data_IF_024351653161
#
_entry.id   IF_024351653161
#
_cell.length_a   1.000
_cell.length_b   1.000
_cell.length_c   1.000
_cell.angle_alpha   90.00
_cell.angle_beta   90.00
_cell.angle_gamma   90.00
#
_symmetry.space_group_name_H-M   'P 1'
#
loop_
_entity.id
_entity.type
_entity.pdbx_description
1 polymer ?
#
# COMPACT_ATOMS: atom_id res chain seq x y z
N UNK A 1 6.31 41.48 -18.25
CA UNK A 1 6.85 40.52 -17.66
C UNK A 1 6.75 39.93 -16.55
N UNK A 2 5.20 39.69 -16.78
CA UNK A 2 4.41 39.22 -15.57
C UNK A 2 3.35 38.04 -15.48
N UNK A 3 2.87 38.29 -16.72
CA UNK A 3 1.72 37.15 -17.33
C UNK A 3 2.44 35.94 -17.91
N UNK A 4 3.54 35.74 -17.60
CA UNK A 4 4.54 34.43 -18.35
C UNK A 4 4.76 33.46 -17.62
N UNK A 5 4.74 33.91 -15.95
CA UNK A 5 5.21 33.07 -14.57
C UNK A 5 3.63 32.44 -14.43
N UNK A 6 2.38 33.24 -14.46
CA UNK A 6 1.17 32.66 -14.49
C UNK A 6 0.90 31.51 -15.30
N UNK A 7 1.24 31.46 -16.55
CA UNK A 7 1.15 30.26 -17.51
C UNK A 7 1.63 28.94 -17.24
N UNK A 8 3.02 29.11 -17.10
CA UNK A 8 4.36 28.08 -16.05
C UNK A 8 3.68 27.74 -15.33
N UNK A 9 3.23 27.95 -13.79
CA UNK A 9 2.32 27.37 -12.95
C UNK A 9 1.47 26.85 -13.45
N UNK A 10 0.82 27.19 -14.03
CA UNK A 10 -0.79 26.25 -14.85
C UNK A 10 -0.48 25.11 -15.36
N UNK A 11 0.91 24.86 -15.86
CA UNK A 11 1.10 23.68 -16.62
C UNK A 11 2.19 22.65 -15.27
N UNK A 12 2.15 23.17 -15.11
CA UNK A 12 2.96 22.19 -13.76
C UNK A 12 1.75 21.13 -13.11
N UNK A 13 0.49 22.22 -12.98
CA UNK A 13 -0.60 21.08 -12.48
C UNK A 13 -1.06 19.94 -12.62
N UNK A 14 -0.93 19.66 -14.22
CA UNK A 14 -1.32 18.98 -15.12
C UNK A 14 -0.60 17.62 -15.06
N UNK A 15 0.20 17.71 -15.27
CA UNK A 15 1.96 16.77 -14.67
C UNK A 15 2.23 15.41 -14.26
N UNK A 16 1.24 16.19 -12.68
CA UNK A 16 1.48 15.13 -11.72
C UNK A 16 0.24 13.61 -12.04
N UNK A 17 1.13 12.37 -12.20
CA UNK A 17 0.00 11.35 -12.16
C UNK A 17 -0.63 11.66 -11.03
N UNK A 18 -2.15 11.20 -10.99
CA UNK A 18 -3.15 10.87 -9.55
C UNK A 18 -2.84 9.71 -8.66
N UNK A 19 -1.78 10.23 -7.88
CA UNK A 19 -1.12 9.20 -7.39
C UNK A 19 -2.30 8.64 -6.04
N UNK A 20 -3.16 8.14 -6.52
CA UNK A 20 -4.44 7.49 -5.15
C UNK A 20 -3.62 6.52 -4.47
N UNK A 21 -3.74 6.66 -3.58
CA UNK A 21 -3.20 5.63 -2.83
C UNK A 21 -4.66 5.17 -1.62
N UNK A 22 -4.98 3.75 -1.49
CA UNK A 22 -5.97 3.65 -0.48
C UNK A 22 -5.16 2.88 0.73
N UNK A 23 -5.83 2.97 1.77
CA UNK A 23 -5.38 2.38 2.84
C UNK A 23 -5.96 1.27 3.50
N UNK A 24 -5.32 -0.12 3.23
CA UNK A 24 -5.68 -1.46 3.88
C UNK A 24 -5.72 -1.75 5.21
N UNK A 25 -6.24 -1.88 6.25
CA UNK A 25 -5.90 -2.39 7.51
C UNK A 25 -6.55 -3.78 7.87
N UNK A 26 -5.98 -4.83 8.78
CA UNK A 26 -6.41 -6.13 8.22
C UNK A 26 -5.22 -7.37 9.21
N UNK A 27 -5.73 -8.35 9.27
CA UNK A 27 -5.04 -9.19 9.27
C UNK A 27 -4.40 -10.67 8.52
N UNK A 28 -2.77 -10.55 8.78
CA UNK A 28 -1.99 -10.70 7.70
C UNK A 28 -2.38 -12.64 7.48
N UNK A 29 -3.19 -12.93 6.63
CA UNK A 29 -3.26 -14.20 6.26
C UNK A 29 -2.57 -15.06 5.76
N UNK A 30 -1.44 -14.47 5.18
CA UNK A 30 -0.15 -15.47 4.53
C UNK A 30 0.69 -14.40 4.29
N UNK A 31 2.36 -14.65 4.20
CA UNK A 31 3.36 -14.10 3.61
C UNK A 31 4.09 -15.20 2.45
N UNK A 32 3.93 -14.19 1.10
CA UNK A 32 4.73 -15.15 0.59
C UNK A 32 6.32 -14.11 -0.08
N UNK A 33 7.28 -14.44 0.63
CA UNK A 33 8.62 -14.13 0.59
C UNK A 33 9.29 -14.31 -0.97
N UNK A 34 8.58 -15.26 -1.54
CA UNK A 34 9.41 -15.77 -2.68
C UNK A 34 8.91 -15.05 -3.61
N UNK A 35 7.53 -14.74 -3.89
CA UNK A 35 6.43 -13.87 -4.71
C UNK A 35 7.03 -12.17 -4.50
N UNK A 36 7.29 -12.15 -3.30
CA UNK A 36 7.02 -10.83 -2.20
C UNK A 36 5.27 -9.90 -2.55
N UNK A 37 4.97 -11.20 -2.00
CA UNK A 37 3.56 -11.00 -1.68
C UNK A 37 3.13 -10.98 -0.25
N UNK A 38 1.94 -9.90 -0.12
CA UNK A 38 1.45 -10.27 1.71
C UNK A 38 -0.18 -10.19 0.97
N UNK A 39 -0.96 -11.14 1.99
CA UNK A 39 -2.08 -11.39 1.44
C UNK A 39 -3.09 -10.86 2.95
N UNK A 40 -3.40 -9.82 3.21
CA UNK A 40 -4.31 -9.18 4.39
C UNK A 40 -5.75 -9.87 4.39
N UNK A 41 -6.19 -9.93 5.03
CA UNK A 41 -7.95 -10.71 5.28
C UNK A 41 -8.72 -9.30 6.09
N UNK A 42 -9.34 -8.72 5.39
CA UNK A 42 -10.32 -7.84 5.93
C UNK A 42 -11.84 -8.23 6.04
N UNK A 43 -12.34 -8.01 7.39
CA UNK A 43 -13.85 -8.26 7.45
C UNK A 43 -14.68 -7.31 6.91
N UNK A 44 -15.46 -7.68 5.74
CA UNK A 44 -16.46 -7.44 5.32
C UNK A 44 -18.24 -6.34 6.04
N UNK A 45 -17.72 -5.25 6.64
CA UNK A 45 -18.55 -4.70 7.75
C UNK A 45 -20.11 -4.73 7.51
N UNK A 46 -20.82 -5.03 5.82
CA UNK A 46 -21.89 -5.38 5.77
C UNK A 46 -22.08 -6.79 5.40
N UNK A 47 -21.64 -7.86 4.81
CA UNK A 47 -21.90 -9.12 4.53
C UNK A 47 -21.48 -9.84 5.74
N UNK A 48 -20.01 -9.65 6.35
CA UNK A 48 -19.67 -10.14 7.54
C UNK A 48 -18.97 -11.12 6.79
N UNK A 49 -18.42 -11.38 5.59
CA UNK A 49 -17.24 -12.08 4.73
C UNK A 49 -15.90 -12.05 5.15
N UNK A 50 -15.31 -12.86 4.79
CA UNK A 50 -13.82 -12.65 4.96
C UNK A 50 -12.64 -12.47 3.56
N UNK A 51 -12.73 -10.99 3.11
CA UNK A 51 -12.31 -10.90 2.07
C UNK A 51 -11.29 -10.37 1.98
N UNK A 52 -9.93 -11.75 0.68
CA UNK A 52 -8.41 -11.37 1.15
C UNK A 52 -7.63 -10.95 0.34
N UNK A 53 -7.57 -9.81 -0.26
CA UNK A 53 -6.32 -8.99 -1.09
C UNK A 53 -5.18 -9.19 -0.91
N UNK A 54 -4.56 -9.69 -2.13
CA UNK A 54 -3.49 -10.03 -2.21
C UNK A 54 -2.47 -8.61 -3.07
N UNK A 55 -1.43 -8.41 -1.72
CA UNK A 55 -0.95 -7.10 -2.02
C UNK A 55 1.01 -7.43 -2.82
N UNK A 56 1.31 -6.44 -3.70
CA UNK A 56 2.34 -6.76 -4.05
C UNK A 56 3.80 -5.54 -2.95
N UNK A 57 4.68 -6.53 -2.21
CA UNK A 57 5.77 -5.62 -2.09
C UNK A 57 6.86 -5.43 -2.98
N UNK A 58 6.90 -4.08 -3.09
CA UNK A 58 8.15 -3.45 -4.23
C UNK A 58 9.10 -3.18 -3.21
N UNK A 59 10.19 -3.27 -3.79
CA UNK A 59 11.57 -2.69 -2.91
C UNK A 59 11.66 -1.42 -2.59
N UNK A 60 10.81 -1.02 -2.92
CA UNK A 60 10.46 0.31 -2.44
C UNK A 60 10.06 0.82 -1.12
N UNK A 61 8.98 -0.43 -0.67
CA UNK A 61 7.70 -0.37 -0.04
C UNK A 61 8.89 0.10 1.54
N UNK A 62 8.18 0.96 1.81
CA UNK A 62 8.53 1.65 3.51
C UNK A 62 7.60 0.52 4.32
N UNK A 63 8.90 0.04 5.58
CA UNK A 63 8.11 -0.65 6.49
C UNK A 63 8.35 0.62 8.13
N UNK A 64 7.48 -0.26 8.49
CA UNK A 64 7.32 0.42 10.11
C UNK A 64 6.72 -0.30 10.94
N UNK A 65 7.16 -0.94 12.13
CA UNK A 65 7.59 -1.59 13.58
C UNK A 65 8.09 -2.57 12.87
N UNK A 66 8.83 -3.06 11.66
CA UNK A 66 9.42 -4.36 11.18
C UNK A 66 10.27 -3.66 10.04
N UNK A 67 11.70 -4.37 9.85
CA UNK A 67 12.43 -3.74 9.26
C UNK A 67 12.07 -4.13 7.85
N UNK A 68 11.62 -4.96 7.38
CA UNK A 68 10.95 -5.86 6.23
C UNK A 68 10.06 -6.82 6.25
N UNK A 69 10.00 -8.20 4.79
CA UNK A 69 8.72 -8.53 4.53
C UNK A 69 8.83 -9.44 5.51
N UNK A 70 10.03 -10.19 5.86
CA UNK A 70 10.53 -11.32 6.49
C UNK A 70 10.06 -11.61 8.03
N UNK A 71 9.80 -10.40 8.72
CA UNK A 71 9.78 -10.32 10.19
C UNK A 71 8.01 -10.08 10.25
N UNK A 72 7.40 -9.98 9.46
CA UNK A 72 5.93 -9.83 9.20
C UNK A 72 5.40 -11.51 9.33
N UNK A 73 4.63 -11.88 10.27
CA UNK A 73 4.01 -13.22 9.86
C UNK A 73 2.49 -13.20 10.08
N UNK A 74 2.12 -14.40 9.71
CA UNK A 74 0.69 -14.54 9.77
C UNK A 74 -0.08 -14.22 10.88
N UNK A 75 -1.13 -13.60 11.36
CA UNK A 75 -1.80 -13.14 12.37
C UNK A 75 -1.08 -11.84 12.98
N UNK A 76 -0.42 -11.15 12.45
CA UNK A 76 -0.03 -9.69 12.22
C UNK A 76 -1.31 -9.21 12.41
N UNK A 77 -1.51 -7.49 13.04
CA UNK A 77 -2.30 -6.54 12.27
C UNK A 77 -1.48 -5.55 11.53
N UNK A 78 -1.88 -5.43 10.65
CA UNK A 78 -0.96 -4.24 9.87
C UNK A 78 -1.89 -3.48 9.30
N UNK A 79 -1.52 -2.52 8.50
CA UNK A 79 -1.97 -1.40 8.16
C UNK A 79 -0.91 -1.34 6.75
N UNK A 80 -1.51 -1.47 5.39
CA UNK A 80 -1.14 -0.98 4.26
C UNK A 80 -1.73 0.07 3.52
N UNK A 81 -0.67 1.05 3.30
CA UNK A 81 -1.02 1.97 2.13
C UNK A 81 -0.41 1.30 0.91
N UNK A 82 -1.63 1.48 -0.28
CA UNK A 82 -1.15 0.82 -1.48
C UNK A 82 -1.35 1.64 -2.49
N UNK A 83 -1.43 1.18 -3.89
CA UNK A 83 -1.56 2.13 -5.14
C UNK A 83 -1.76 0.61 -6.03
N UNK A 84 -3.27 0.93 -6.81
CA UNK A 84 -3.40 0.08 -7.64
C UNK A 84 -2.63 0.50 -9.04
N UNK A 85 -1.92 0.10 -9.97
CA UNK A 85 -1.23 -0.52 -10.73
C UNK A 85 -1.84 -0.83 -11.98
N UNK A 86 -2.68 -0.09 -12.76
CA UNK A 86 -3.23 -0.75 -14.08
C UNK A 86 -2.52 -1.21 -15.06
N UNK A 87 -1.17 -1.26 -15.39
CA UNK A 87 -0.61 -1.96 -16.19
C UNK A 87 -0.56 -3.58 -15.74
N UNK A 88 -0.15 -3.79 -14.39
CA UNK A 88 -0.36 -5.22 -13.68
C UNK A 88 -1.52 -5.60 -13.01
N UNK A 89 -2.45 -4.56 -13.15
CA UNK A 89 -4.22 -5.00 -12.60
C UNK A 89 -3.54 -5.76 -11.26
N UNK A 90 -3.11 -4.75 -10.08
CA UNK A 90 -2.73 -5.38 -8.99
C UNK A 90 -2.33 -4.51 -7.93
N UNK A 91 -2.80 -4.42 -6.59
CA UNK A 91 -2.51 -3.52 -5.64
C UNK A 91 -0.75 -3.70 -5.40
N UNK A 92 0.04 -2.70 -5.12
CA UNK A 92 1.44 -2.71 -4.80
C UNK A 92 1.58 -1.38 -3.51
N UNK A 93 2.30 -2.20 -2.80
CA UNK A 93 2.54 -1.29 -1.73
C UNK A 93 3.33 -0.09 -1.56
N UNK A 94 2.85 0.83 -1.17
CA UNK A 94 3.83 1.97 -0.36
C UNK A 94 4.15 2.05 0.23
N UNK A 95 3.40 1.66 1.57
CA UNK A 95 4.33 1.45 3.18
C UNK A 95 3.42 0.33 3.71
N UNK A 96 4.06 -0.16 4.70
CA UNK A 96 3.66 -1.26 5.54
C UNK A 96 4.04 -0.84 7.12
N UNK A 97 2.53 -1.02 7.47
CA UNK A 97 3.01 -0.73 9.26
C UNK A 97 2.25 -1.64 9.97
N UNK A 98 3.47 -2.54 11.13
CA UNK A 98 2.97 -3.39 11.83
C UNK A 98 2.22 -2.56 13.17
N UNK A 99 1.47 -3.26 13.59
CA UNK A 99 1.49 -2.94 15.13
C UNK A 99 1.63 -4.03 16.19
N UNK A 100 2.90 -2.93 17.10
CA UNK A 100 2.84 -4.21 17.96
C UNK A 100 4.50 -4.86 17.92
N UNK A 101 4.85 -4.72 16.36
CA UNK A 101 6.27 -4.79 16.17
C UNK A 101 7.24 -4.40 16.46
N UNK A 102 7.42 -3.09 17.63
CA UNK A 102 8.37 -2.58 18.64
C UNK A 102 7.57 -3.09 19.99
N UNK A 103 8.53 -3.80 20.43
CA UNK A 103 9.21 -4.02 21.76
C UNK A 103 10.74 -4.59 21.67
#
# INVERSE_FOLDING_TARGET
MKTAIIVFVLWLWVALPPCFSEWFDGEVSKVDARAQELIITEQDPITEDEEATVISILSTTKFSGVKSLKEIKTGDEVSVEVSYDELSDSWQAISVEVAGAGA
#
